data_IF_933767650167
#
_entry.id   IF_933767650167
#
_cell.length_a   1.000
_cell.length_b   1.000
_cell.length_c   1.000
_cell.angle_alpha   90.00
_cell.angle_beta   90.00
_cell.angle_gamma   90.00
#
_symmetry.space_group_name_H-M   'P 1'
#
loop_
_entity.id
_entity.type
_entity.pdbx_description
1 polymer ?
#
# COMPACT_ATOMS: atom_id res chain seq x y z
N UNK A 1 -38.82 29.17 -4.33
CA UNK A 1 -38.14 27.82 -4.99
C UNK A 1 -37.03 27.92 -3.74
N UNK A 2 -37.30 27.13 -2.63
CA UNK A 2 -36.15 27.06 -1.90
C UNK A 2 -35.88 25.68 -2.03
N UNK A 3 -36.47 24.48 -2.58
CA UNK A 3 -36.62 23.14 -2.57
C UNK A 3 -35.25 22.65 -3.29
N UNK A 4 -34.38 22.92 -4.09
CA UNK A 4 -33.66 23.21 -5.32
C UNK A 4 -32.09 23.56 -4.19
N UNK A 5 -32.01 24.37 -3.39
CA UNK A 5 -30.93 25.06 -2.86
C UNK A 5 -30.43 24.11 -2.09
N UNK A 6 -31.09 23.04 -1.29
CA UNK A 6 -30.76 22.31 0.09
C UNK A 6 -30.42 20.42 -0.86
N UNK A 7 -30.87 20.45 -1.63
CA UNK A 7 -30.52 18.97 -2.52
C UNK A 7 -29.44 18.93 -2.77
N UNK A 8 -28.47 19.45 -3.43
CA UNK A 8 -26.94 19.35 -3.71
C UNK A 8 -25.91 19.11 -2.72
N UNK A 9 -26.43 18.94 -1.41
CA UNK A 9 -25.40 18.45 -0.20
C UNK A 9 -24.47 16.94 -0.47
N UNK A 10 -25.45 16.25 -1.22
CA UNK A 10 -25.61 14.96 -1.17
C UNK A 10 -24.82 14.50 -2.31
N UNK A 11 -25.17 14.84 -3.50
CA UNK A 11 -24.30 15.05 -4.56
C UNK A 11 -22.99 15.06 -4.88
N UNK A 12 -22.48 16.61 -4.31
CA UNK A 12 -21.31 17.33 -4.02
C UNK A 12 -20.17 15.82 -3.26
N UNK A 13 -20.81 15.10 -2.35
CA UNK A 13 -20.03 14.16 -1.77
C UNK A 13 -20.09 13.16 -2.12
N UNK A 14 -20.91 12.44 -3.15
CA UNK A 14 -21.07 11.44 -3.91
C UNK A 14 -19.77 11.57 -4.70
N UNK A 15 -20.11 13.01 -5.96
CA UNK A 15 -19.39 13.26 -6.51
C UNK A 15 -17.69 13.21 -6.22
N UNK A 16 -17.34 13.63 -5.50
CA UNK A 16 -15.99 13.79 -4.82
C UNK A 16 -15.59 11.78 -4.16
N UNK A 17 -16.44 11.51 -3.87
CA UNK A 17 -16.23 10.03 -3.51
C UNK A 17 -16.15 9.56 -5.12
N UNK A 18 -16.88 9.62 -5.88
CA UNK A 18 -16.34 9.17 -7.36
C UNK A 18 -15.25 9.16 -7.69
N UNK A 19 -14.40 10.40 -7.75
CA UNK A 19 -12.92 10.70 -7.75
C UNK A 19 -11.74 10.34 -7.10
N UNK A 20 -12.40 9.75 -5.85
CA UNK A 20 -10.77 9.41 -4.94
C UNK A 20 -11.63 8.15 -4.68
N UNK A 21 -12.23 7.10 -5.12
CA UNK A 21 -12.78 6.29 -4.34
C UNK A 21 -11.24 5.19 -4.64
N UNK A 22 -11.34 3.85 -3.54
CA UNK A 22 -10.29 3.44 -2.96
C UNK A 22 -10.89 2.06 -3.92
N UNK A 23 -9.85 1.62 -4.85
CA UNK A 23 -10.09 0.29 -5.47
C UNK A 23 -9.69 -1.07 -4.79
N UNK A 24 -11.08 -1.35 -4.72
CA UNK A 24 -10.97 -3.01 -4.01
C UNK A 24 -10.70 -3.87 -4.74
N UNK A 25 -10.13 -4.96 -4.97
CA UNK A 25 -10.30 -6.52 -5.59
C UNK A 25 -10.54 -7.28 -5.13
N UNK A 26 -11.04 -6.96 -3.46
CA UNK A 26 -11.24 -8.17 -2.85
C UNK A 26 -12.40 -9.07 -3.10
N UNK A 27 -11.83 -10.28 -2.61
CA UNK A 27 -13.36 -11.42 -3.11
C UNK A 27 -14.75 -11.28 -2.43
N UNK A 28 -14.20 -10.92 -0.90
CA UNK A 28 -15.17 -10.85 0.10
C UNK A 28 -16.18 -9.79 -0.02
N UNK A 29 -17.53 -10.09 0.08
CA UNK A 29 -18.45 -8.81 -0.19
C UNK A 29 -18.55 -7.98 0.14
N UNK A 30 -18.06 -8.12 1.67
CA UNK A 30 -18.22 -6.53 2.69
C UNK A 30 -17.13 -5.70 2.61
N UNK A 31 -16.11 -6.50 1.88
CA UNK A 31 -14.97 -5.22 1.95
C UNK A 31 -15.16 -4.10 1.12
N UNK A 32 -16.10 -4.13 -0.27
CA UNK A 32 -16.46 -2.84 -1.03
C UNK A 32 -17.17 -1.99 -0.30
N UNK A 33 -18.14 -2.54 0.77
CA UNK A 33 -18.86 -1.23 2.04
C UNK A 33 -17.90 -0.59 2.77
N UNK A 34 -17.18 -1.40 3.19
CA UNK A 34 -15.97 -1.09 4.24
C UNK A 34 -15.44 -0.34 3.59
N UNK A 35 -14.57 -0.13 2.57
CA UNK A 35 -14.07 0.52 1.78
C UNK A 35 -14.85 2.00 1.83
N UNK A 36 -15.90 1.86 1.35
CA UNK A 36 -16.79 2.93 0.91
C UNK A 36 -17.20 3.54 2.23
N UNK A 37 -17.47 3.04 3.12
CA UNK A 37 -17.91 3.95 4.46
C UNK A 37 -16.34 4.56 5.24
N UNK A 38 -15.74 3.64 4.92
CA UNK A 38 -13.99 4.77 5.22
C UNK A 38 -13.25 5.82 4.16
N UNK A 39 -14.12 5.72 2.78
CA UNK A 39 -13.71 7.07 1.77
C UNK A 39 -15.33 7.96 2.44
N UNK A 40 -16.00 7.69 2.59
CA UNK A 40 -16.89 8.36 3.04
C UNK A 40 -16.46 9.22 4.42
N UNK A 41 -16.10 8.67 5.58
CA UNK A 41 -15.68 9.01 6.20
C UNK A 41 -14.58 10.33 6.06
N UNK A 42 -13.58 10.18 4.94
CA UNK A 42 -12.14 11.17 4.80
C UNK A 42 -12.88 12.06 4.60
N UNK A 43 -13.73 12.31 3.49
CA UNK A 43 -14.27 13.22 2.77
C UNK A 43 -15.17 13.78 3.62
N UNK A 44 -16.19 13.45 4.74
CA UNK A 44 -16.49 13.97 5.75
C UNK A 44 -15.65 14.98 6.64
N UNK A 45 -14.48 14.11 7.04
CA UNK A 45 -13.67 15.07 7.86
C UNK A 45 -13.16 16.20 6.81
N UNK A 46 -12.30 16.02 5.54
CA UNK A 46 -12.23 16.56 4.78
C UNK A 46 -13.05 18.65 4.52
N UNK A 47 -14.22 18.05 4.33
CA UNK A 47 -15.30 19.26 4.53
C UNK A 47 -15.39 19.63 5.89
N UNK A 48 -15.66 19.09 6.97
CA UNK A 48 -15.00 19.73 8.41
C UNK A 48 -13.98 20.57 8.48
N UNK A 49 -12.73 19.83 8.18
CA UNK A 49 -11.47 20.84 8.49
C UNK A 49 -11.83 22.16 6.90
N UNK A 50 -12.09 21.64 5.65
CA UNK A 50 -12.27 22.93 5.20
C UNK A 50 -13.50 24.40 6.04
N UNK A 51 -14.52 23.86 6.40
CA UNK A 51 -15.28 24.66 7.37
C UNK A 51 -14.47 25.42 8.70
N UNK A 52 -13.73 24.54 9.64
CA UNK A 52 -12.49 25.05 10.21
C UNK A 52 -11.70 26.04 9.77
N UNK A 53 -11.19 25.67 8.71
CA UNK A 53 -10.22 26.45 7.82
C UNK A 53 -10.70 27.89 7.71
N UNK A 54 -12.40 27.78 6.94
CA UNK A 54 -12.59 29.01 6.72
C UNK A 54 -13.06 29.88 7.88
N UNK A 55 -13.57 29.60 8.82
CA UNK A 55 -13.86 30.27 10.22
C UNK A 55 -12.52 30.21 10.65
N UNK A 56 -11.48 30.08 10.75
CA UNK A 56 -9.62 30.65 11.18
C UNK A 56 -9.23 31.38 9.85
N UNK A 57 -9.93 31.83 8.70
CA UNK A 57 -9.57 32.56 7.72
C UNK A 57 -7.98 31.93 7.36
N UNK A 58 -7.70 30.78 7.11
CA UNK A 58 -6.84 29.74 6.71
C UNK A 58 -7.10 29.44 5.20
N UNK A 59 -6.16 29.14 4.60
CA UNK A 59 -6.17 28.52 3.18
C UNK A 59 -6.62 26.74 3.29
N UNK A 60 -7.96 26.20 2.96
CA UNK A 60 -7.65 25.19 3.12
C UNK A 60 -7.08 23.88 1.86
N UNK A 61 -6.18 22.91 2.31
CA UNK A 61 -5.97 22.15 1.92
C UNK A 61 -6.60 21.69 0.18
N UNK A 62 -6.04 21.34 -0.70
CA UNK A 62 -7.21 20.51 -1.75
C UNK A 62 -7.45 18.95 -1.06
N UNK A 63 -8.25 17.85 -1.26
CA UNK A 63 -8.54 17.09 -1.00
C UNK A 63 -7.18 15.67 -1.61
N UNK A 64 -6.64 15.62 -2.37
CA UNK A 64 -5.31 14.93 -2.75
C UNK A 64 -4.16 15.11 -1.26
N UNK A 65 -4.11 16.77 -1.24
CA UNK A 65 -3.06 16.89 -0.30
C UNK A 65 -3.81 16.43 1.27
N UNK A 66 -4.69 17.27 1.44
CA UNK A 66 -5.41 16.37 2.79
C UNK A 66 -5.35 15.06 3.00
N UNK A 67 -5.95 13.92 1.92
CA UNK A 67 -5.46 12.48 2.31
C UNK A 67 -4.02 11.99 2.23
N UNK A 68 -3.30 12.40 1.62
CA UNK A 68 -1.78 12.11 1.33
C UNK A 68 -0.83 12.21 2.69
N UNK A 69 -1.69 13.58 3.74
CA UNK A 69 -1.01 13.99 4.90
C UNK A 69 -1.64 13.13 6.02
N UNK A 70 -3.06 12.63 6.03
CA UNK A 70 -4.13 11.88 7.03
C UNK A 70 -3.20 10.14 6.36
N UNK A 71 -2.77 10.11 5.19
CA UNK A 71 -2.23 8.85 5.46
C UNK A 71 -0.46 8.53 5.49
N UNK A 72 0.02 9.65 5.82
CA UNK A 72 1.23 9.73 6.77
C UNK A 72 1.43 9.82 8.32
N UNK A 73 -0.21 10.71 8.56
CA UNK A 73 0.02 10.59 9.91
C UNK A 73 -0.23 9.52 10.48
N UNK A 74 -1.42 8.61 9.47
CA UNK A 74 -1.97 7.43 10.34
C UNK A 74 -0.99 6.46 9.72
N UNK A 75 0.18 6.19 8.93
CA UNK A 75 1.40 5.13 8.80
C UNK A 75 2.12 5.27 10.02
N UNK A 76 2.22 6.76 10.48
CA UNK A 76 3.66 7.29 11.73
C UNK A 76 2.66 6.88 13.23
N UNK A 77 1.28 7.18 12.92
CA UNK A 77 0.50 7.15 14.29
C UNK A 77 0.84 5.16 14.79
N UNK A 78 0.95 5.42 16.01
CA UNK A 78 1.20 3.69 16.19
C UNK A 78 2.12 2.69 15.83
N UNK A 79 3.24 3.46 15.57
CA UNK A 79 4.46 2.73 15.05
C UNK A 79 5.45 1.94 16.54
N UNK A 80 4.78 0.85 17.28
CA UNK A 80 5.71 0.64 17.82
C UNK A 80 6.21 -0.72 17.02
N UNK A 81 7.74 -1.00 17.70
CA UNK A 81 9.03 -1.61 16.39
C UNK A 81 8.26 -2.62 16.01
N UNK A 82 7.16 -2.35 14.62
CA UNK A 82 6.60 -3.50 13.69
C UNK A 82 7.49 -3.80 12.43
N UNK A 83 8.67 -4.01 13.05
CA UNK A 83 9.69 -5.33 12.59
C UNK A 83 9.68 -6.64 12.93
N UNK A 84 9.76 -7.70 11.79
CA UNK A 84 10.62 -8.88 12.58
C UNK A 84 11.76 -8.42 13.46
N UNK A 85 11.79 -8.42 14.89
CA UNK A 85 12.74 -8.32 15.49
C UNK A 85 14.27 -8.71 14.95
N UNK A 86 14.88 -7.57 14.29
CA UNK A 86 16.40 -8.01 13.55
C UNK A 86 16.95 -9.02 14.65
N UNK A 87 17.12 -10.13 14.30
CA UNK A 87 17.73 -10.97 15.19
C UNK A 87 19.14 -10.52 15.27
N UNK A 88 19.60 -9.55 16.66
CA UNK A 88 20.60 -9.33 16.78
C UNK A 88 21.92 -10.65 16.47
N UNK A 89 22.50 -10.53 16.05
CA UNK A 89 23.70 -11.52 15.42
C UNK A 89 23.75 -12.67 16.46
N UNK A 90 22.61 -13.50 16.74
CA UNK A 90 23.06 -15.32 16.60
C UNK A 90 22.35 -15.92 15.48
N UNK A 91 23.42 -16.54 15.05
CA UNK A 91 23.43 -17.21 13.79
C UNK A 91 22.11 -18.52 13.54
N UNK A 92 21.01 -18.29 13.04
CA UNK A 92 20.48 -19.26 12.48
C UNK A 92 19.30 -18.72 11.15
N UNK A 93 19.87 -18.49 10.34
CA UNK A 93 18.82 -17.88 8.92
C UNK A 93 18.25 -19.26 8.78
N UNK A 94 17.02 -19.58 8.82
CA UNK A 94 16.10 -20.98 7.99
C UNK A 94 16.44 -20.07 6.92
N UNK A 95 17.43 -20.64 5.73
CA UNK A 95 17.63 -20.39 4.48
C UNK A 95 16.25 -21.16 3.73
N UNK A 96 15.50 -20.69 3.06
CA UNK A 96 14.65 -21.26 2.28
C UNK A 96 15.05 -22.45 1.58
N UNK A 97 14.96 -23.49 2.11
CA UNK A 97 15.64 -24.73 1.93
C UNK A 97 14.09 -24.93 0.92
N UNK A 98 15.15 -24.77 -0.59
CA UNK A 98 14.36 -25.56 -1.88
C UNK A 98 14.83 -26.60 -1.80
N UNK A 99 13.98 -27.74 -1.40
CA UNK A 99 13.65 -29.39 -0.72
C UNK A 99 14.29 -29.60 -1.94
N UNK A 100 14.56 -29.72 -3.14
CA UNK A 100 15.14 -30.13 -4.29
C UNK A 100 15.93 -28.91 -5.49
N UNK A 101 17.18 -28.45 -5.16
CA UNK A 101 17.74 -27.74 -6.05
C UNK A 101 18.15 -27.94 -6.89
N UNK A 102 18.21 -27.89 -8.38
CA UNK A 102 18.71 -28.23 -9.34
C UNK A 102 20.34 -28.38 -9.59
N UNK A 103 21.00 -27.31 -8.72
CA UNK A 103 22.37 -27.28 -8.31
C UNK A 103 22.50 -27.38 -6.57
N UNK A 104 23.84 -28.00 -6.48
CA UNK A 104 23.90 -27.57 -5.08
C UNK A 104 24.32 -25.89 -4.89
N UNK A 105 24.18 -26.04 -3.73
CA UNK A 105 24.65 -24.45 -3.14
C UNK A 105 25.95 -24.31 -3.17
N UNK A 106 26.44 -23.41 -3.82
CA UNK A 106 28.22 -22.76 -4.11
C UNK A 106 28.79 -23.01 -2.93
N UNK A 107 30.06 -22.96 -2.04
CA UNK A 107 30.25 -22.78 -0.97
C UNK A 107 30.31 -21.22 -1.02
N UNK A 108 31.05 -21.50 0.62
CA UNK A 108 31.08 -19.81 1.57
C UNK A 108 31.85 -19.31 0.99
N UNK A 109 32.77 -19.65 -0.02
CA UNK A 109 34.17 -18.76 -0.54
C UNK A 109 33.51 -17.99 -1.84
N UNK A 110 33.18 -19.04 -2.29
CA UNK A 110 32.54 -18.61 -4.07
C UNK A 110 30.92 -17.70 -3.93
N UNK A 111 30.68 -17.94 -2.49
CA UNK A 111 29.66 -16.96 -2.25
C UNK A 111 30.04 -15.46 -2.29
N UNK A 112 31.21 -15.27 -1.49
CA UNK A 112 31.84 -14.05 -1.76
C UNK A 112 32.84 -13.26 -1.77
N UNK A 113 33.16 -14.61 -3.43
CA UNK A 113 34.18 -13.81 -4.04
C UNK A 113 33.90 -12.35 -4.44
N UNK A 114 32.79 -11.62 -4.98
CA UNK A 114 32.84 -10.41 -5.11
C UNK A 114 32.71 -10.40 -6.65
N UNK A 115 32.57 -11.59 -7.47
CA UNK A 115 32.71 -11.74 -8.82
C UNK A 115 31.37 -11.98 -9.03
N UNK A 116 30.82 -10.99 -9.89
CA UNK A 116 29.40 -11.24 -10.64
C UNK A 116 29.68 -12.71 -11.14
N UNK A 117 28.43 -14.04 -10.75
CA UNK A 117 28.49 -15.02 -11.57
C UNK A 117 27.75 -14.57 -12.44
N UNK A 118 28.10 -14.09 -14.07
CA UNK A 118 27.23 -13.99 -15.16
C UNK A 118 26.67 -15.52 -15.67
N UNK A 119 25.49 -15.52 -16.33
CA UNK A 119 24.94 -16.71 -17.10
C UNK A 119 25.72 -16.83 -18.28
N UNK A 120 26.53 -17.75 -18.13
CA UNK A 120 27.36 -18.34 -19.04
C UNK A 120 26.20 -19.00 -20.72
N UNK A 121 26.13 -18.27 -21.63
CA UNK A 121 25.06 -18.74 -22.75
C UNK A 121 25.89 -20.00 -23.22
N UNK A 122 25.27 -21.49 -22.74
CA UNK A 122 25.83 -22.12 -23.28
C UNK A 122 24.73 -22.60 -24.17
N UNK A 123 25.16 -22.90 -25.52
CA UNK A 123 24.17 -23.31 -26.61
C UNK A 123 22.91 -24.53 -26.45
N UNK A 124 23.14 -25.43 -25.24
CA UNK A 124 22.53 -26.21 -24.84
C UNK A 124 21.24 -25.57 -24.29
N UNK A 125 20.22 -25.12 -25.01
CA UNK A 125 18.60 -25.07 -24.79
C UNK A 125 18.19 -26.72 -24.40
N UNK A 126 17.94 -26.65 -22.96
CA UNK A 126 17.18 -27.64 -22.03
C UNK A 126 16.05 -27.31 -22.30
N UNK A 127 15.42 -28.24 -23.30
CA UNK A 127 13.75 -27.83 -23.14
C UNK A 127 13.20 -28.22 -21.83
N UNK A 128 12.26 -26.72 -21.21
CA UNK A 128 11.59 -27.20 -20.38
C UNK A 128 10.58 -28.07 -21.12
N UNK A 129 10.88 -29.72 -20.21
CA UNK A 129 9.59 -30.55 -19.82
C UNK A 129 8.51 -29.83 -19.20
N UNK A 130 7.60 -30.07 -20.11
CA UNK A 130 6.05 -29.74 -19.26
C UNK A 130 5.61 -30.98 -18.59
N UNK A 131 5.19 -30.47 -17.06
CA UNK A 131 4.16 -31.44 -16.12
C UNK A 131 3.44 -30.52 -15.45
#
# INVERSE_FOLDING_TARGET
MQYNKHMGGVDKANSLLGLYRSPSRSKTWYFPIFTWVLDMSVINAWLLYRKDCNTARVTSKPLKEFRMELAKSLANAGKSSRGRPSISLTNKIPAKVISNPILPRPDIITQKDGIGHWPTYDTKVNDCKER
#
